data_IF_230379149382
#
_entry.id   IF_230379149382
#
_cell.length_a   1.000
_cell.length_b   1.000
_cell.length_c   1.000
_cell.angle_alpha   90.00
_cell.angle_beta   90.00
_cell.angle_gamma   90.00
#
_symmetry.space_group_name_H-M   'P 1'
#
loop_
_entity.id
_entity.type
_entity.pdbx_description
1 polymer ?
#
# COMPACT_ATOMS: atom_id res chain seq x y z
N UNK A 1 1.41 -38.30 -40.47
CA UNK A 1 -0.03 -37.73 -40.59
C UNK A 1 0.28 -36.10 -39.37
N UNK A 2 0.31 -35.24 -39.45
CA UNK A 2 0.28 -33.83 -38.37
C UNK A 2 -1.30 -33.50 -39.55
N UNK A 3 -2.62 -33.40 -38.20
CA UNK A 3 -3.80 -32.97 -38.63
C UNK A 3 -3.73 -31.71 -37.41
N UNK A 4 -4.37 -30.76 -38.14
CA UNK A 4 -5.24 -30.02 -36.86
C UNK A 4 -4.70 -29.14 -35.43
N UNK A 5 -3.67 -28.85 -35.75
CA UNK A 5 -3.43 -27.95 -34.29
C UNK A 5 -3.26 -26.30 -34.83
N UNK A 6 -3.60 -25.88 -36.23
CA UNK A 6 -3.47 -24.28 -36.78
C UNK A 6 -5.11 -23.77 -36.79
N UNK A 7 -5.66 -24.47 -37.23
CA UNK A 7 -7.14 -24.39 -37.51
C UNK A 7 -8.22 -24.13 -36.96
N UNK A 8 -8.25 -24.27 -35.42
CA UNK A 8 -9.11 -24.55 -34.57
C UNK A 8 -8.66 -22.44 -34.37
N UNK A 9 -7.38 -22.44 -33.60
CA UNK A 9 -7.59 -21.26 -33.25
C UNK A 9 -7.58 -20.71 -34.18
N UNK A 10 -6.90 -20.44 -35.69
CA UNK A 10 -7.26 -19.17 -36.22
C UNK A 10 -8.88 -19.04 -36.86
N UNK A 11 -9.52 -20.47 -36.82
CA UNK A 11 -11.32 -20.37 -36.63
C UNK A 11 -11.74 -19.56 -35.50
N UNK A 12 -11.00 -19.50 -34.12
CA UNK A 12 -11.53 -18.93 -33.17
C UNK A 12 -11.45 -17.67 -33.58
N UNK A 13 -9.86 -16.97 -33.86
CA UNK A 13 -9.77 -15.92 -34.07
C UNK A 13 -10.51 -14.72 -35.29
N UNK A 14 -11.06 -15.67 -36.28
CA UNK A 14 -11.88 -15.47 -37.31
C UNK A 14 -13.08 -14.89 -36.91
N UNK A 15 -13.49 -15.93 -36.07
CA UNK A 15 -15.02 -16.22 -35.51
C UNK A 15 -15.43 -14.52 -34.36
N UNK A 16 -13.98 -14.68 -33.57
CA UNK A 16 -14.22 -13.22 -33.01
C UNK A 16 -13.88 -12.37 -33.83
N UNK A 17 -13.17 -11.89 -34.84
CA UNK A 17 -12.91 -10.94 -35.24
C UNK A 17 -14.24 -10.00 -36.42
N UNK A 18 -15.23 -11.12 -36.56
CA UNK A 18 -16.37 -10.88 -37.53
C UNK A 18 -17.48 -10.82 -36.72
N UNK A 19 -17.68 -11.10 -35.20
CA UNK A 19 -18.67 -10.83 -34.48
C UNK A 19 -19.01 -9.48 -33.57
N UNK A 20 -18.01 -9.26 -33.23
CA UNK A 20 -17.77 -7.92 -32.14
C UNK A 20 -17.51 -6.64 -32.08
N UNK A 21 -18.52 -6.15 -32.65
CA UNK A 21 -19.40 -4.87 -32.60
C UNK A 21 -20.31 -4.76 -31.16
N UNK A 22 -19.78 -4.22 -29.96
CA UNK A 22 -20.75 -3.98 -28.72
C UNK A 22 -21.61 -5.16 -28.07
N UNK A 23 -21.89 -5.35 -26.86
CA UNK A 23 -22.70 -6.34 -26.18
C UNK A 23 -23.08 -7.31 -26.45
N UNK A 24 -22.35 -8.34 -26.75
CA UNK A 24 -23.22 -9.68 -27.19
C UNK A 24 -23.73 -10.43 -26.25
N UNK A 25 -25.42 -10.38 -26.07
CA UNK A 25 -26.03 -11.38 -24.93
C UNK A 25 -25.83 -12.37 -25.90
N UNK A 26 -25.40 -13.70 -25.48
CA UNK A 26 -25.46 -14.92 -26.64
C UNK A 26 -24.40 -15.49 -26.94
N UNK A 27 -23.65 -16.32 -26.37
CA UNK A 27 -22.26 -16.82 -27.19
C UNK A 27 -22.23 -18.24 -27.00
N UNK A 28 -21.98 -19.14 -28.09
CA UNK A 28 -21.97 -20.61 -28.21
C UNK A 28 -21.38 -21.37 -26.86
N UNK A 29 -21.69 -22.08 -26.08
CA UNK A 29 -21.57 -22.91 -24.88
C UNK A 29 -19.79 -23.87 -25.43
N UNK A 30 -20.01 -23.98 -26.68
CA UNK A 30 -18.33 -23.98 -27.23
C UNK A 30 -17.35 -23.38 -27.37
N UNK A 31 -17.57 -22.22 -27.43
CA UNK A 31 -16.39 -21.02 -27.54
C UNK A 31 -16.48 -21.61 -25.50
N UNK A 32 -17.22 -21.17 -24.76
CA UNK A 32 -16.90 -21.27 -23.28
C UNK A 32 -15.95 -22.39 -23.20
N UNK A 33 -16.16 -23.39 -23.83
CA UNK A 33 -15.81 -24.77 -23.46
C UNK A 33 -13.87 -24.56 -24.05
N UNK A 34 -14.01 -23.95 -25.22
CA UNK A 34 -12.68 -23.70 -25.60
C UNK A 34 -11.69 -22.35 -24.93
N UNK A 35 -12.35 -21.60 -24.10
CA UNK A 35 -11.02 -20.87 -23.20
C UNK A 35 -11.11 -21.36 -22.36
N UNK A 36 -11.93 -22.73 -21.55
CA UNK A 36 -11.57 -23.46 -20.46
C UNK A 36 -10.19 -25.01 -20.84
N UNK A 37 -10.60 -25.07 -22.17
CA UNK A 37 -9.75 -26.35 -22.68
C UNK A 37 -8.28 -25.22 -22.73
N UNK A 38 -8.18 -24.04 -23.10
CA UNK A 38 -7.03 -23.28 -23.06
C UNK A 38 -6.20 -23.26 -21.48
N UNK A 39 -7.24 -22.65 -21.15
CA UNK A 39 -6.71 -22.49 -19.60
C UNK A 39 -6.38 -23.99 -18.99
N UNK A 40 -6.65 -25.17 -19.18
CA UNK A 40 -6.05 -26.05 -18.70
C UNK A 40 -4.68 -26.68 -19.42
N UNK A 41 -4.80 -26.20 -20.81
CA UNK A 41 -3.40 -26.73 -21.72
C UNK A 41 -2.61 -25.78 -21.11
N UNK A 42 -2.52 -24.68 -20.81
CA UNK A 42 -1.63 -23.95 -20.26
C UNK A 42 -1.06 -23.84 -18.72
N UNK A 43 -1.97 -24.66 -18.13
CA UNK A 43 -2.17 -25.13 -16.35
C UNK A 43 -2.19 -23.57 -16.15
N UNK A 44 -2.92 -22.66 -16.08
CA UNK A 44 -2.87 -21.41 -16.04
C UNK A 44 -4.07 -21.56 -15.03
N UNK A 45 -3.54 -20.69 -13.62
CA UNK A 45 -3.96 -20.53 -12.33
C UNK A 45 -4.97 -18.96 -12.86
N UNK A 46 -6.14 -19.16 -12.14
CA UNK A 46 -7.14 -18.01 -12.34
C UNK A 46 -8.15 -17.55 -10.96
N UNK A 47 -8.79 -16.25 -10.93
CA UNK A 47 -9.38 -16.30 -9.75
C UNK A 47 -10.42 -16.74 -9.13
N UNK A 48 -10.93 -17.39 -8.12
CA UNK A 48 -11.87 -17.92 -7.67
C UNK A 48 -12.54 -17.62 -6.38
N UNK A 49 -13.31 -16.74 -6.62
CA UNK A 49 -14.82 -15.79 -5.56
C UNK A 49 -15.57 -16.32 -4.98
N UNK A 50 -15.27 -17.19 -3.91
CA UNK A 50 -16.15 -17.96 -2.95
C UNK A 50 -16.73 -17.25 -1.93
N UNK A 51 -17.83 -16.33 -1.96
CA UNK A 51 -18.57 -15.58 -0.51
C UNK A 51 -17.45 -14.91 -0.37
N UNK A 52 -16.67 -14.29 -1.08
CA UNK A 52 -15.69 -12.77 -0.70
C UNK A 52 -14.19 -13.42 -0.63
N UNK A 53 -14.30 -14.65 -0.27
CA UNK A 53 -12.69 -15.01 -0.04
C UNK A 53 -12.35 -15.63 -1.39
N UNK A 54 -11.14 -15.30 -1.94
CA UNK A 54 -10.43 -15.36 -3.16
C UNK A 54 -9.54 -15.95 -2.99
N UNK A 55 -10.11 -17.20 -3.46
CA UNK A 55 -8.92 -18.55 -3.78
C UNK A 55 -8.44 -18.41 -5.31
N UNK A 56 -7.16 -19.41 -5.49
CA UNK A 56 -7.09 -19.49 -6.93
C UNK A 56 -7.39 -21.13 -7.60
N UNK A 57 -8.14 -21.10 -8.73
CA UNK A 57 -8.11 -22.34 -9.28
C UNK A 57 -6.92 -22.62 -11.04
N UNK A 58 -7.47 -24.04 -10.93
CA UNK A 58 -6.67 -24.60 -12.06
C UNK A 58 -8.12 -25.58 -12.71
N UNK A 59 -7.93 -25.52 -14.03
CA UNK A 59 -8.85 -26.76 -14.67
C UNK A 59 -8.32 -27.98 -15.08
N UNK A 60 -8.16 -28.87 -13.97
CA UNK A 60 -8.24 -29.83 -14.22
C UNK A 60 -8.35 -31.06 -15.65
N UNK A 61 -10.36 -31.32 -15.12
CA UNK A 61 -11.06 -31.58 -16.30
C UNK A 61 -11.97 -30.79 -17.14
N UNK A 62 -12.23 -30.66 -18.39
CA UNK A 62 -13.02 -30.25 -19.33
C UNK A 62 -14.53 -31.53 -20.02
N UNK A 63 -15.44 -31.42 -19.15
CA UNK A 63 -16.34 -32.80 -19.34
C UNK A 63 -17.73 -31.44 -20.11
N UNK A 64 -18.59 -32.88 -20.68
CA UNK A 64 -19.55 -32.31 -21.71
C UNK A 64 -20.20 -30.99 -21.02
N UNK A 65 -20.83 -31.00 -20.16
CA UNK A 65 -21.36 -29.70 -19.58
C UNK A 65 -21.00 -29.06 -17.99
N UNK A 66 -20.05 -30.27 -17.80
CA UNK A 66 -18.92 -29.57 -16.28
C UNK A 66 -17.70 -29.70 -16.62
N UNK A 67 -16.92 -28.87 -15.42
CA UNK A 67 -15.65 -28.52 -15.36
C UNK A 67 -15.16 -29.39 -14.39
N UNK A 68 -14.11 -29.91 -13.82
CA UNK A 68 -13.42 -30.01 -12.75
C UNK A 68 -12.58 -28.81 -12.69
N UNK A 69 -12.33 -28.06 -11.37
CA UNK A 69 -11.62 -27.59 -11.23
C UNK A 69 -10.63 -27.98 -9.36
N UNK A 70 -9.52 -27.48 -9.43
CA UNK A 70 -8.51 -27.80 -8.69
C UNK A 70 -8.19 -26.64 -7.46
N UNK A 71 -8.96 -26.47 -6.52
CA UNK A 71 -8.57 -25.19 -5.32
C UNK A 71 -8.74 -25.48 -4.26
N UNK A 72 -6.94 -24.79 -3.91
CA UNK A 72 -6.44 -25.47 -2.67
C UNK A 72 -7.50 -24.68 -1.73
N UNK A 73 -7.58 -25.30 -0.43
CA UNK A 73 -7.96 -25.05 0.61
C UNK A 73 -9.46 -24.38 1.14
N UNK A 74 -10.36 -24.64 -0.12
CA UNK A 74 -11.89 -24.41 -0.25
C UNK A 74 -12.39 -25.35 0.79
N UNK A 75 -13.23 -24.49 1.41
CA UNK A 75 -13.89 -24.35 2.87
C UNK A 75 -15.60 -24.67 2.18
N UNK A 76 -16.77 -25.40 1.67
CA UNK A 76 -17.69 -25.40 1.68
C UNK A 76 -18.76 -24.17 2.61
N UNK A 77 -19.15 -23.32 1.63
CA UNK A 77 -19.80 -22.74 2.72
C UNK A 77 -21.52 -22.58 2.27
N UNK A 78 -22.25 -23.14 1.74
CA UNK A 78 -23.59 -23.43 1.60
C UNK A 78 -23.96 -22.87 0.36
N UNK A 79 -23.57 -21.90 -0.24
CA UNK A 79 -24.02 -21.13 -1.34
C UNK A 79 -23.25 -22.15 -2.80
N UNK A 80 -24.32 -22.05 -3.65
CA UNK A 80 -23.71 -23.24 -4.98
C UNK A 80 -23.53 -22.31 -5.98
N UNK A 81 -22.54 -21.15 -5.73
CA UNK A 81 -22.34 -20.19 -6.52
C UNK A 81 -21.12 -19.95 -6.24
N UNK A 82 -20.03 -19.43 -7.74
CA UNK A 82 -18.89 -18.91 -7.11
C UNK A 82 -18.87 -17.60 -8.42
N UNK A 83 -17.81 -16.67 -8.39
CA UNK A 83 -17.23 -16.06 -9.44
C UNK A 83 -16.23 -16.71 -9.54
N UNK A 84 -15.92 -16.85 -11.06
CA UNK A 84 -14.41 -16.60 -12.26
C UNK A 84 -14.45 -16.10 -13.03
N UNK A 85 -12.96 -15.47 -12.91
CA UNK A 85 -12.55 -14.48 -13.74
C UNK A 85 -11.06 -14.77 -14.03
N UNK A 86 -10.54 -14.82 -15.50
CA UNK A 86 -9.34 -15.25 -16.05
C UNK A 86 -9.15 -13.95 -17.99
N UNK A 87 -7.74 -14.10 -17.61
CA UNK A 87 -7.93 -13.19 -19.57
C UNK A 87 -7.10 -14.22 -20.18
N UNK A 88 -7.81 -14.68 -21.95
CA UNK A 88 -6.94 -14.70 -22.43
C UNK A 88 -7.27 -13.99 -23.79
N UNK A 89 -5.75 -14.24 -24.39
CA UNK A 89 -5.74 -13.02 -25.69
C UNK A 89 -6.34 -11.65 -25.41
N UNK A 90 -6.26 -10.93 -24.04
CA UNK A 90 -6.76 -9.18 -24.07
C UNK A 90 -8.08 -9.13 -23.51
N UNK A 91 -8.72 -10.37 -23.16
CA UNK A 91 -10.08 -10.29 -23.46
C UNK A 91 -10.09 -11.06 -21.34
N UNK A 92 -10.62 -9.98 -20.62
CA UNK A 92 -10.91 -10.42 -19.37
C UNK A 92 -12.43 -10.80 -19.26
N UNK A 93 -12.56 -12.21 -19.23
CA UNK A 93 -13.05 -13.13 -19.08
C UNK A 93 -13.93 -13.14 -17.81
N UNK A 94 -15.68 -13.15 -17.55
CA UNK A 94 -16.31 -13.47 -15.93
C UNK A 94 -16.94 -14.24 -16.05
N UNK A 95 -17.31 -15.19 -15.40
CA UNK A 95 -18.22 -16.00 -15.29
C UNK A 95 -19.19 -16.13 -13.81
N UNK A 96 -20.03 -16.45 -13.33
CA UNK A 96 -20.95 -16.95 -12.33
C UNK A 96 -21.22 -18.24 -12.93
N UNK A 97 -20.66 -19.17 -11.99
CA UNK A 97 -20.83 -20.72 -12.09
C UNK A 97 -21.72 -20.63 -10.92
N UNK A 98 -22.11 -22.00 -11.42
CA UNK A 98 -23.17 -23.06 -10.31
C UNK A 98 -22.41 -24.37 -9.73
N UNK A 99 -22.06 -24.14 -8.46
CA UNK A 99 -21.35 -25.15 -8.25
C UNK A 99 -22.02 -26.60 -7.17
N UNK A 100 -21.90 -27.26 -8.38
CA UNK A 100 -22.10 -28.99 -8.41
C UNK A 100 -22.20 -29.92 -7.05
N UNK A 101 -20.68 -30.31 -6.84
CA UNK A 101 -20.31 -30.51 -6.09
C UNK A 101 -18.67 -30.39 -5.26
N UNK A 102 -18.23 -30.44 -4.10
CA UNK A 102 -17.23 -30.54 -3.33
C UNK A 102 -16.80 -31.57 -2.94
N UNK A 103 -15.26 -31.95 -2.91
CA UNK A 103 -13.86 -32.94 -2.86
C UNK A 103 -12.92 -32.69 -2.59
N UNK A 104 -12.31 -32.68 -1.01
CA UNK A 104 -11.19 -31.99 -0.65
C UNK A 104 -10.95 -30.81 -1.28
N UNK A 105 -9.92 -30.77 -2.09
CA UNK A 105 -9.45 -29.39 -3.28
C UNK A 105 -10.08 -29.53 -4.27
N UNK A 106 -11.31 -29.83 -4.54
CA UNK A 106 -11.74 -29.63 -5.95
C UNK A 106 -13.47 -29.64 -5.84
N UNK A 107 -13.52 -29.00 -7.00
CA UNK A 107 -15.53 -28.53 -7.27
C UNK A 107 -15.63 -28.91 -9.10
N UNK A 108 -16.76 -29.30 -8.66
CA UNK A 108 -17.19 -29.53 -10.17
C UNK A 108 -17.97 -28.34 -10.21
N UNK A 109 -18.00 -27.55 -11.26
CA UNK A 109 -18.90 -26.63 -11.65
C UNK A 109 -19.80 -26.49 -12.85
N UNK A 110 -20.66 -26.23 -13.10
CA UNK A 110 -21.56 -26.43 -14.45
C UNK A 110 -20.38 -25.41 -15.09
N UNK A 111 -20.90 -26.01 -16.48
CA UNK A 111 -20.14 -25.05 -17.94
C UNK A 111 -21.20 -23.69 -18.15
N UNK A 112 -20.87 -22.57 -17.61
CA UNK A 112 -21.93 -21.66 -18.29
C UNK A 112 -22.44 -21.38 -19.76
N UNK A 113 -23.43 -21.90 -19.54
CA UNK A 113 -24.11 -22.12 -21.10
C UNK A 113 -24.04 -20.33 -21.94
N UNK A 114 -23.55 -19.50 -21.10
CA UNK A 114 -23.33 -18.39 -21.52
C UNK A 114 -22.46 -17.41 -21.41
N UNK A 115 -21.82 -16.46 -22.25
CA UNK A 115 -20.99 -15.93 -21.62
C UNK A 115 -21.39 -14.86 -21.34
N UNK A 116 -20.99 -14.22 -19.79
CA UNK A 116 -21.80 -13.20 -18.87
C UNK A 116 -21.05 -12.13 -19.12
N UNK A 117 -19.87 -11.97 -18.70
CA UNK A 117 -19.57 -10.87 -19.42
C UNK A 117 -17.79 -10.62 -20.33
N UNK A 118 -17.21 -10.59 -21.25
CA UNK A 118 -16.45 -10.59 -21.79
C UNK A 118 -15.85 -8.83 -21.87
N UNK A 119 -14.95 -8.28 -21.46
CA UNK A 119 -14.62 -6.53 -21.65
C UNK A 119 -13.13 -7.35 -22.67
N UNK A 120 -12.99 -6.92 -23.63
CA UNK A 120 -11.28 -6.19 -24.38
C UNK A 120 -11.42 -5.05 -23.67
N UNK A 121 -9.96 -5.66 -22.77
CA UNK A 121 -8.79 -4.51 -22.60
C UNK A 121 -8.99 -3.43 -23.71
N UNK A 122 -8.79 -2.24 -23.32
CA UNK A 122 -8.84 -1.38 -24.77
C UNK A 122 -7.20 -1.25 -24.99
N UNK A 123 -6.49 -1.64 -23.79
CA UNK A 123 -4.79 -1.67 -24.03
C UNK A 123 -3.97 -2.72 -24.03
N UNK A 124 -3.65 -3.33 -24.60
CA UNK A 124 -2.84 -4.79 -24.55
C UNK A 124 -1.86 -4.41 -23.48
N UNK A 125 -1.38 -5.87 -23.21
CA UNK A 125 -0.24 -5.76 -21.93
C UNK A 125 0.58 -6.50 -22.71
N UNK A 126 2.04 -5.78 -22.44
CA UNK A 126 3.36 -7.10 -22.71
C UNK A 126 4.20 -7.30 -21.46
N UNK A 127 4.40 -8.95 -20.89
CA UNK A 127 4.91 -9.36 -20.46
C UNK A 127 6.76 -8.51 -20.42
N UNK A 128 7.49 -8.09 -19.66
CA UNK A 128 8.72 -7.78 -19.99
C UNK A 128 10.01 -8.39 -18.81
N UNK A 129 10.80 -8.69 -19.06
CA UNK A 129 11.86 -9.19 -18.58
C UNK A 129 13.15 -8.15 -18.44
N UNK A 130 13.13 -7.54 -18.96
CA UNK A 130 14.29 -6.70 -19.40
C UNK A 130 14.06 -5.07 -18.84
N UNK A 131 13.26 -4.55 -18.21
CA UNK A 131 12.52 -3.60 -18.03
C UNK A 131 12.93 -2.67 -16.57
N UNK A 132 13.16 -2.13 -16.10
CA UNK A 132 13.70 -1.77 -14.97
C UNK A 132 13.19 -0.14 -14.85
N UNK A 133 12.44 0.41 -13.42
CA UNK A 133 12.52 1.68 -12.99
C UNK A 133 13.10 2.42 -12.33
N UNK A 134 12.74 3.35 -11.85
CA UNK A 134 12.76 4.44 -10.38
C UNK A 134 11.39 4.89 -10.48
N UNK A 135 11.13 5.25 -8.90
CA UNK A 135 10.08 5.75 -8.89
C UNK A 135 9.71 6.82 -7.74
N UNK A 136 9.23 7.97 -7.57
CA UNK A 136 9.25 8.85 -6.39
C UNK A 136 7.52 8.41 -5.89
N UNK A 137 7.62 8.44 -4.49
CA UNK A 137 6.35 8.74 -4.33
C UNK A 137 5.74 10.20 -4.50
N UNK A 138 4.47 10.69 -4.98
CA UNK A 138 4.13 11.98 -4.67
C UNK A 138 3.02 12.04 -3.91
N UNK A 139 3.19 13.78 -3.66
CA UNK A 139 2.11 13.94 -2.07
C UNK A 139 0.89 13.94 -2.54
N UNK A 140 -0.23 13.30 -1.74
CA UNK A 140 -1.67 13.50 -2.04
C UNK A 140 -2.16 13.18 -0.24
N UNK A 141 -1.91 12.92 0.54
CA UNK A 141 -2.05 13.24 1.44
C UNK A 141 -1.33 12.26 2.81
N UNK A 142 -0.98 12.67 3.50
CA UNK A 142 0.08 12.19 5.06
C UNK A 142 -0.93 10.78 5.58
N UNK A 143 -1.90 10.31 5.26
CA UNK A 143 -2.16 9.40 5.75
C UNK A 143 -1.80 8.06 4.61
N UNK A 144 -1.91 8.66 3.06
CA UNK A 144 -1.53 7.73 1.73
C UNK A 144 -3.16 7.11 1.40
N UNK A 145 -3.33 7.03 -0.05
CA UNK A 145 -4.31 5.95 -0.38
C UNK A 145 -5.51 6.70 -0.27
N UNK A 146 -6.13 7.35 0.02
CA UNK A 146 -7.53 8.20 0.17
C UNK A 146 -8.02 9.30 -0.76
N UNK A 147 -9.03 9.25 -1.62
CA UNK A 147 -9.34 10.07 -3.03
C UNK A 147 -9.88 11.55 -2.43
N UNK A 148 -10.06 11.68 -0.72
CA UNK A 148 -11.01 12.47 0.16
C UNK A 148 -10.04 13.99 -0.06
N UNK A 149 -10.15 14.94 -1.03
CA UNK A 149 -9.73 16.34 -1.39
C UNK A 149 -9.81 17.15 -0.22
N UNK A 150 -8.66 17.51 0.61
CA UNK A 150 -9.32 18.18 2.05
C UNK A 150 -8.87 18.26 2.85
N UNK A 151 -8.65 16.73 3.64
CA UNK A 151 -8.52 16.66 4.92
C UNK A 151 -7.57 16.87 5.73
N UNK A 152 -6.12 17.13 4.54
CA UNK A 152 -5.05 17.81 5.29
C UNK A 152 -4.92 19.73 4.44
N UNK A 153 -6.15 20.09 4.51
CA UNK A 153 -5.94 21.74 3.75
C UNK A 153 -5.45 22.38 5.50
N UNK A 154 -6.00 22.06 6.64
CA UNK A 154 -5.85 22.70 8.03
C UNK A 154 -4.36 22.51 8.15
N UNK A 155 -3.59 21.25 8.08
CA UNK A 155 -2.41 20.91 8.23
C UNK A 155 -1.49 21.45 7.03
N UNK A 156 -2.31 21.73 5.85
CA UNK A 156 -0.94 22.23 5.05
C UNK A 156 -1.22 24.01 4.86
N UNK A 157 -2.37 24.63 5.25
CA UNK A 157 -2.13 25.94 5.90
C UNK A 157 -1.54 26.24 6.67
N UNK A 158 -1.54 25.64 7.93
CA UNK A 158 -0.68 25.53 9.28
C UNK A 158 0.92 25.53 9.26
N UNK A 159 1.06 24.15 8.45
CA UNK A 159 2.67 24.42 8.11
C UNK A 159 2.83 24.35 6.52
N UNK A 160 2.78 25.38 5.97
CA UNK A 160 2.48 26.16 4.29
C UNK A 160 4.21 25.67 3.81
N UNK A 161 5.09 26.22 4.31
CA UNK A 161 6.52 26.19 4.10
C UNK A 161 6.86 24.62 4.10
N UNK A 162 6.65 23.98 5.24
CA UNK A 162 7.25 22.64 5.29
C UNK A 162 6.56 21.75 4.50
N UNK A 163 4.93 21.60 3.85
CA UNK A 163 4.13 21.70 2.96
C UNK A 163 4.69 21.57 1.83
N UNK A 164 5.30 22.40 1.19
CA UNK A 164 6.00 22.89 -0.01
C UNK A 164 7.11 22.21 -0.24
N UNK A 165 7.93 22.04 0.82
CA UNK A 165 9.23 21.17 0.49
C UNK A 165 8.78 19.69 0.31
N UNK A 166 7.95 19.06 1.39
CA UNK A 166 7.53 17.86 1.36
C UNK A 166 7.00 17.57 0.02
N UNK A 167 6.20 18.20 -0.85
CA UNK A 167 5.91 18.09 -2.02
C UNK A 167 6.74 18.27 -3.36
N UNK A 168 8.04 18.23 -2.93
CA UNK A 168 8.56 18.59 -3.69
C UNK A 168 9.36 16.35 -4.36
N UNK A 169 9.51 16.35 -5.57
CA UNK A 169 9.92 15.07 -5.73
C UNK A 169 11.48 14.29 -4.81
N UNK A 170 11.78 15.45 -4.85
CA UNK A 170 13.19 15.45 -3.60
C UNK A 170 13.40 16.25 -2.66
N UNK A 171 12.67 15.74 -1.68
CA UNK A 171 12.89 16.55 -0.44
C UNK A 171 13.91 16.70 0.36
N UNK A 172 14.45 18.01 0.86
CA UNK A 172 15.79 18.24 1.37
C UNK A 172 15.39 18.36 2.83
N UNK A 173 15.80 16.85 3.32
CA UNK A 173 15.46 17.06 5.00
C UNK A 173 17.05 17.92 5.82
N UNK A 174 17.64 18.81 5.73
CA UNK A 174 18.23 19.50 6.01
C UNK A 174 17.43 20.63 6.43
N UNK A 175 16.58 21.03 5.43
CA UNK A 175 15.78 22.32 5.05
C UNK A 175 14.45 21.63 6.56
N UNK A 176 13.96 20.59 5.79
CA UNK A 176 12.60 20.33 6.50
C UNK A 176 12.93 20.40 8.36
N UNK A 177 14.32 20.06 8.84
CA UNK A 177 14.43 19.92 10.05
C UNK A 177 14.99 21.02 10.49
N UNK A 178 15.15 22.05 9.70
CA UNK A 178 15.47 23.58 10.21
C UNK A 178 13.56 24.35 10.05
N UNK A 179 13.15 23.82 9.43
CA UNK A 179 11.82 24.48 9.08
C UNK A 179 10.66 23.69 10.50
N UNK A 180 11.18 22.36 10.70
CA UNK A 180 10.44 22.18 11.92
C UNK A 180 10.98 22.24 13.52
N UNK A 181 11.94 22.69 13.40
CA UNK A 181 12.73 23.14 14.60
C UNK A 181 12.38 24.76 14.84
N UNK A 182 11.65 25.64 14.04
CA UNK A 182 11.41 27.04 13.65
C UNK A 182 10.06 26.48 14.39
N UNK A 183 8.87 25.97 13.65
CA UNK A 183 7.67 25.28 14.21
C UNK A 183 7.45 24.75 16.02
N UNK A 184 8.36 23.86 16.14
CA UNK A 184 8.68 23.24 17.66
C UNK A 184 8.69 25.03 18.47
N UNK A 185 10.51 25.53 18.28
CA UNK A 185 10.28 26.71 18.64
C UNK A 185 8.98 27.75 18.96
N UNK A 186 8.00 27.83 17.73
CA UNK A 186 6.99 28.79 17.94
C UNK A 186 5.90 28.50 19.08
N UNK A 187 5.87 26.80 19.69
CA UNK A 187 5.21 26.46 20.90
C UNK A 187 6.10 26.11 22.24
N UNK A 188 7.44 25.99 21.78
CA UNK A 188 8.29 26.30 23.25
C UNK A 188 9.84 25.95 22.82
N UNK A 189 10.47 27.12 23.62
CA UNK A 189 12.31 27.03 23.58
C UNK A 189 13.01 25.80 24.00
N UNK A 190 11.90 25.07 24.79
CA UNK A 190 12.64 24.08 25.34
C UNK A 190 12.22 22.47 24.83
N UNK A 191 13.02 21.54 24.14
CA UNK A 191 12.61 20.75 23.16
C UNK A 191 13.97 19.25 23.20
N UNK A 192 13.26 18.26 22.41
CA UNK A 192 14.15 17.07 22.83
C UNK A 192 14.10 16.54 21.54
N UNK A 193 15.08 16.28 20.43
CA UNK A 193 14.80 14.99 19.69
C UNK A 193 16.09 13.94 19.68
N UNK A 194 14.85 13.08 20.07
CA UNK A 194 16.06 11.27 20.32
C UNK A 194 15.31 10.64 19.32
N UNK A 195 16.83 10.03 18.34
CA UNK A 195 16.80 9.09 18.13
C UNK A 195 17.28 7.54 18.70
N UNK A 196 16.17 6.51 18.52
CA UNK A 196 16.93 5.60 19.17
C UNK A 196 18.31 5.23 18.23
N UNK A 197 19.02 4.15 18.70
CA UNK A 197 20.07 3.35 18.77
C UNK A 197 20.45 2.18 19.29
N UNK A 198 21.71 1.53 18.30
CA UNK A 198 22.42 0.34 19.10
C UNK A 198 22.96 0.98 20.22
N UNK A 199 22.64 0.34 21.63
CA UNK A 199 23.83 0.43 22.85
C UNK A 199 22.85 1.52 23.54
N UNK A 200 22.42 2.36 23.34
CA UNK A 200 21.15 2.95 24.10
C UNK A 200 20.61 2.63 25.00
N UNK A 201 20.44 2.41 26.34
CA UNK A 201 19.13 1.92 27.07
C UNK A 201 18.37 2.99 27.09
N UNK A 202 17.40 2.61 26.57
CA UNK A 202 16.02 3.28 26.15
C UNK A 202 15.74 3.93 27.78
N UNK A 203 15.40 5.16 27.94
CA UNK A 203 14.48 5.78 28.94
C UNK A 203 12.65 5.24 29.03
N UNK A 204 12.38 5.27 29.81
CA UNK A 204 10.91 4.98 29.88
C UNK A 204 9.84 5.79 29.06
N UNK A 205 10.11 6.83 28.82
CA UNK A 205 9.31 7.29 27.53
C UNK A 205 9.73 6.79 26.04
N UNK A 206 10.93 6.73 26.22
CA UNK A 206 11.47 5.88 24.56
C UNK A 206 10.90 4.33 24.63
N UNK A 207 10.92 4.16 25.68
CA UNK A 207 10.14 2.23 25.99
C UNK A 207 8.70 2.39 25.26
N UNK A 208 8.13 3.32 25.81
CA UNK A 208 6.88 3.46 25.53
C UNK A 208 6.69 4.11 24.36
N UNK A 209 7.35 4.93 23.78
CA UNK A 209 7.34 5.66 22.60
C UNK A 209 7.20 4.08 21.18
N UNK A 210 8.27 3.39 21.53
CA UNK A 210 8.33 2.20 20.56
C UNK A 210 7.03 0.88 21.08
N UNK A 211 6.53 0.84 21.94
CA UNK A 211 5.58 -0.06 22.36
C UNK A 211 4.30 0.68 22.11
N UNK A 212 4.11 1.50 23.01
CA UNK A 212 2.70 1.87 21.93
C UNK A 212 2.63 2.71 20.68
N UNK A 213 3.42 3.47 20.47
CA UNK A 213 4.13 4.09 18.99
C UNK A 213 2.65 5.52 19.34
N UNK A 214 2.30 6.02 19.69
CA UNK A 214 0.99 7.05 19.92
C UNK A 214 1.90 8.66 20.88
N UNK A 215 1.56 9.39 20.48
CA UNK A 215 1.90 11.22 21.15
C UNK A 215 1.10 10.47 22.62
N UNK A 216 2.36 11.25 23.58
CA UNK A 216 1.92 11.19 24.73
C UNK A 216 2.16 12.71 25.31
N UNK A 217 0.25 13.81 26.00
CA UNK A 217 0.65 14.59 26.47
C UNK A 217 0.23 14.54 27.92
N UNK A 218 1.26 15.34 28.54
CA UNK A 218 1.04 15.46 30.21
C UNK A 218 0.48 17.11 30.27
N UNK A 219 -0.95 17.45 30.62
CA UNK A 219 -1.15 19.00 30.46
C UNK A 219 -0.48 19.58 31.46
N UNK A 220 -0.70 19.05 32.89
CA UNK A 220 0.04 19.46 33.98
C UNK A 220 0.80 18.10 35.09
N UNK A 221 2.10 18.37 35.03
CA UNK A 221 2.83 17.57 35.95
C UNK A 221 3.02 17.28 37.12
N UNK A 222 2.22 18.55 37.88
CA UNK A 222 1.61 18.45 39.29
C UNK A 222 0.60 17.49 39.51
N UNK A 223 -0.01 16.84 38.71
CA UNK A 223 -1.48 16.03 38.66
C UNK A 223 -1.13 15.00 38.29
N UNK A 224 -1.42 13.83 38.92
CA UNK A 224 -1.21 12.26 38.42
C UNK A 224 -2.25 12.04 37.82
N UNK A 225 -3.60 12.34 37.62
CA UNK A 225 -4.69 12.06 36.59
C UNK A 225 -4.15 12.67 35.74
N UNK A 226 -2.85 13.17 35.14
CA UNK A 226 -2.75 13.46 33.74
C UNK A 226 -1.72 12.40 33.49
N UNK A 227 -1.02 11.27 33.84
CA UNK A 227 -0.17 10.64 33.39
C UNK A 227 -1.48 9.15 33.68
N UNK A 228 -2.36 9.07 34.56
CA UNK A 228 -2.87 7.78 34.38
C UNK A 228 -4.46 7.68 34.52
N UNK A 229 -4.91 8.90 34.52
CA UNK A 229 -6.44 9.21 34.16
C UNK A 229 -6.95 8.77 32.62
N UNK A 230 -8.22 8.95 32.24
CA UNK A 230 -8.97 8.64 31.11
C UNK A 230 -8.61 9.36 30.11
N UNK A 231 -8.02 9.06 29.34
CA UNK A 231 -7.88 10.00 28.06
C UNK A 231 -9.42 10.36 27.39
N UNK A 232 -8.92 11.67 26.66
CA UNK A 232 -10.16 12.41 26.05
C UNK A 232 -9.91 12.84 24.67
N UNK A 233 -8.71 12.72 24.22
CA UNK A 233 -8.23 12.65 22.97
C UNK A 233 -8.27 12.03 22.37
N UNK A 234 -8.30 12.09 20.87
CA UNK A 234 -8.40 10.37 19.86
C UNK A 234 -7.16 10.77 19.56
N UNK A 235 -6.10 11.56 19.60
CA UNK A 235 -4.87 11.57 18.96
C UNK A 235 -3.44 11.37 19.92
N UNK A 236 -3.92 11.95 21.34
CA UNK A 236 -2.99 12.29 22.05
C UNK A 236 -3.58 11.40 23.48
N UNK A 237 -2.05 10.43 23.59
CA UNK A 237 -2.95 10.16 25.09
C UNK A 237 -2.01 10.47 26.43
N UNK A 238 -1.96 9.82 27.34
CA UNK A 238 -1.31 9.51 28.85
C UNK A 238 -0.55 8.16 28.73
N UNK A 239 -0.01 7.75 30.20
CA UNK A 239 0.67 6.35 30.23
C UNK A 239 -0.57 5.58 30.89
N UNK A 240 -1.45 5.63 30.66
CA UNK A 240 -2.94 4.93 31.15
C UNK A 240 -2.57 2.97 30.90
N UNK A 241 -2.31 3.36 29.81
CA UNK A 241 -1.98 1.43 29.14
C UNK A 241 -0.95 1.34 29.54
N UNK A 242 0.28 1.49 30.07
CA UNK A 242 0.88 1.21 30.82
C UNK A 242 1.03 0.86 31.94
N UNK A 243 0.10 2.34 32.72
CA UNK A 243 -0.38 1.57 34.02
C UNK A 243 -1.34 0.46 34.46
N UNK A 244 -2.59 0.41 33.43
CA UNK A 244 -3.04 -0.88 33.42
C UNK A 244 -2.61 -1.90 33.52
N UNK A 245 -1.55 -2.11 32.26
CA UNK A 245 -0.30 -3.36 32.28
C UNK A 245 0.39 -3.66 33.98
N UNK A 246 1.19 -2.41 34.50
CA UNK A 246 1.57 -2.55 35.62
C UNK A 246 1.05 -2.96 36.48
N UNK A 247 -0.51 -2.34 36.68
CA UNK A 247 -1.48 -2.86 38.15
C UNK A 247 -1.77 -4.58 37.59
N UNK A 248 -1.75 -5.27 36.53
CA UNK A 248 -2.19 -6.42 36.11
C UNK A 248 -0.87 -7.34 36.54
N UNK A 249 0.71 -6.64 36.40
CA UNK A 249 1.30 -7.51 36.45
C UNK A 249 2.25 -7.60 38.08
N UNK A 250 1.98 -6.36 38.17
CA UNK A 250 2.67 -6.06 39.94
C UNK A 250 1.85 -5.33 40.56
N UNK A 251 0.78 -5.35 40.19
CA UNK A 251 -0.53 -4.92 41.43
C UNK A 251 -0.39 -3.43 41.91
N UNK A 252 -1.78 -2.75 41.72
CA UNK A 252 -1.88 -1.86 41.94
C UNK A 252 -1.53 -0.52 42.68
N UNK A 253 -1.04 -1.19 44.28
CA UNK A 253 0.07 -0.28 44.73
C UNK A 253 1.59 0.24 44.25
N UNK A 254 2.08 -1.10 43.44
CA UNK A 254 3.31 -0.77 43.42
C UNK A 254 3.71 0.12 41.70
N UNK A 255 2.16 0.07 40.95
CA UNK A 255 2.21 0.72 39.57
C UNK A 255 1.71 2.54 40.27
N UNK A 256 1.45 2.79 40.89
CA UNK A 256 0.91 3.74 41.88
C UNK A 256 1.56 4.57 42.51
N UNK A 257 2.78 3.65 42.75
CA UNK A 257 4.22 4.10 43.33
C UNK A 257 4.89 4.62 42.39
N UNK A 258 5.11 3.83 41.52
CA UNK A 258 5.96 4.32 40.28
C UNK A 258 5.89 5.57 39.63
N UNK A 259 4.24 5.35 38.76
CA UNK A 259 3.81 6.96 38.47
C UNK A 259 3.71 8.14 39.44
N UNK A 260 3.51 8.11 41.03
CA UNK A 260 3.94 8.72 41.29
C UNK A 260 5.54 9.39 41.97
N UNK A 261 6.41 8.41 41.88
CA UNK A 261 7.29 8.49 41.94
C UNK A 261 8.43 9.51 40.57
N UNK A 262 7.81 9.28 39.44
CA UNK A 262 8.15 9.78 37.81
C UNK A 262 7.54 11.00 38.15
N UNK A 263 6.42 11.45 38.50
CA UNK A 263 5.95 12.50 39.05
C UNK A 263 6.45 13.33 39.98
N UNK A 264 7.10 12.83 40.97
CA UNK A 264 7.99 13.58 41.91
C UNK A 264 9.20 14.35 40.97
N UNK A 265 10.07 13.08 40.24
CA UNK A 265 11.21 13.26 39.20
C UNK A 265 10.75 14.87 38.78
N UNK A 266 9.54 14.44 38.27
CA UNK A 266 9.26 15.92 36.63
C UNK A 266 8.83 16.84 37.41
N UNK A 267 8.24 16.67 38.47
CA UNK A 267 8.27 18.46 39.20
C UNK A 267 9.38 18.48 40.11
N UNK A 268 10.32 18.14 39.77
CA UNK A 268 11.69 18.34 40.72
C UNK A 268 12.29 19.11 39.73
N UNK A 269 12.75 18.65 38.65
CA UNK A 269 13.11 18.60 37.21
C UNK A 269 12.33 20.26 37.00
N UNK A 270 11.39 20.75 37.33
CA UNK A 270 10.91 21.81 37.50
C UNK A 270 9.79 21.71 35.94
N UNK A 271 9.43 20.34 35.44
CA UNK A 271 8.56 20.36 34.43
C UNK A 271 7.04 21.02 34.64
N UNK A 272 6.27 21.55 34.04
CA UNK A 272 5.18 21.83 34.10
C UNK A 272 4.47 21.35 33.18
N UNK A 273 4.76 20.62 31.78
CA UNK A 273 3.72 20.08 31.23
C UNK A 273 4.59 19.69 29.73
N UNK A 274 3.84 18.49 29.33
CA UNK A 274 4.61 18.18 27.51
C UNK A 274 3.99 17.85 26.73
N UNK A 275 4.47 17.75 25.41
CA UNK A 275 4.14 16.60 24.75
C UNK A 275 5.02 15.42 23.83
N UNK A 276 4.90 14.62 23.89
CA UNK A 276 6.07 13.37 23.29
C UNK A 276 5.25 13.16 21.94
N UNK A 277 6.06 13.32 20.39
CA UNK A 277 5.57 12.70 19.53
C UNK A 277 6.39 11.94 19.12
N UNK A 278 5.95 10.50 18.73
CA UNK A 278 6.95 9.52 17.96
C UNK A 278 7.05 10.01 16.42
N UNK A 279 8.70 10.34 16.24
CA UNK A 279 9.11 9.92 14.93
C UNK A 279 9.22 8.88 14.29
N UNK A 280 8.74 8.49 12.85
CA UNK A 280 8.80 7.20 12.20
C UNK A 280 9.08 6.91 11.43
N UNK A 281 9.83 5.59 10.81
CA UNK A 281 10.16 5.21 9.22
C UNK A 281 9.42 4.53 8.96
N UNK A 282 8.51 4.76 7.53
CA UNK A 282 7.01 3.99 7.85
C UNK A 282 6.28 4.18 8.88
N UNK A 283 6.04 2.76 9.55
CA UNK A 283 5.46 2.61 10.87
C UNK A 283 6.08 2.66 11.83
N UNK A 284 7.71 2.45 11.92
CA UNK A 284 8.34 1.78 13.33
C UNK A 284 8.82 3.01 13.86
N UNK A 285 8.36 3.24 15.06
CA UNK A 285 9.22 4.41 15.84
C UNK A 285 10.76 4.36 15.91
N UNK A 286 11.32 5.49 15.12
CA UNK A 286 13.04 5.46 15.78
C UNK A 286 13.13 6.49 15.99
N UNK A 287 12.28 7.07 16.95
CA UNK A 287 12.56 8.37 17.42
C UNK A 287 11.81 9.25 18.33
N UNK A 288 11.75 10.42 18.97
CA UNK A 288 10.42 11.32 19.43
C UNK A 288 11.30 12.35 19.98
N UNK A 289 9.79 13.60 19.50
CA UNK A 289 9.99 15.07 19.68
C UNK A 289 9.59 15.09 20.75
N UNK A 290 9.80 15.31 22.04
CA UNK A 290 9.61 15.74 23.28
C UNK A 290 9.59 17.42 23.06
N UNK A 291 8.58 17.70 23.56
CA UNK A 291 8.67 19.48 23.69
C UNK A 291 7.80 19.73 25.00
N UNK A 292 8.61 20.32 25.95
CA UNK A 292 8.31 20.81 27.42
C UNK A 292 8.25 22.17 27.36
N UNK A 293 7.58 22.46 28.58
CA UNK A 293 7.69 23.50 29.56
C UNK A 293 8.14 23.71 30.31
N UNK A 294 8.88 24.66 31.19
CA UNK A 294 9.51 24.70 32.72
C UNK A 294 8.72 25.77 33.42
N UNK A 295 9.06 25.53 34.96
CA UNK A 295 8.48 26.83 35.96
C UNK A 295 9.21 28.28 35.09
N UNK A 296 10.39 28.20 34.70
CA UNK A 296 10.75 29.61 34.17
C UNK A 296 9.73 30.25 32.89
N UNK A 297 9.42 29.37 32.04
CA UNK A 297 8.56 29.76 31.05
C UNK A 297 7.02 30.28 31.23
N UNK A 298 6.79 30.03 32.72
CA UNK A 298 5.39 30.61 33.01
C UNK A 298 4.22 30.13 32.37
N UNK A 299 4.56 29.43 31.50
CA UNK A 299 3.16 28.90 30.79
C UNK A 299 3.31 27.56 29.84
N UNK A 300 1.91 26.89 30.31
CA UNK A 300 1.78 25.40 30.11
C UNK A 300 1.28 25.16 28.78
N UNK A 301 1.81 23.97 28.16
CA UNK A 301 1.51 23.63 26.79
C UNK A 301 -0.40 23.54 26.51
N UNK A 302 -1.02 23.70 25.80
CA UNK A 302 -1.89 23.98 25.88
C UNK A 302 -2.54 22.34 25.02
N UNK A 303 -3.76 21.97 25.02
CA UNK A 303 -3.94 20.44 24.23
C UNK A 303 -3.99 20.99 22.55
N UNK A 304 -4.03 22.23 22.29
CA UNK A 304 -4.31 22.73 20.86
C UNK A 304 -2.97 22.53 20.27
N UNK A 305 -1.78 23.14 21.73
CA UNK A 305 -0.63 23.01 20.95
C UNK A 305 0.27 22.18 20.81
N UNK A 306 0.03 20.99 21.82
CA UNK A 306 0.01 19.15 21.50
C UNK A 306 -0.44 18.40 20.25
N UNK A 307 -1.70 18.89 20.29
CA UNK A 307 -1.89 18.50 18.11
C UNK A 307 -1.13 19.27 17.83
N UNK A 308 -1.01 20.57 17.31
CA UNK A 308 0.13 20.86 16.33
C UNK A 308 1.33 20.53 16.57
N UNK A 309 1.70 19.31 17.85
CA UNK A 309 3.31 19.00 17.81
C UNK A 309 2.94 17.94 17.30
N UNK A 310 1.90 16.91 17.25
CA UNK A 310 1.76 16.06 16.88
C UNK A 310 1.51 15.74 15.57
N UNK A 311 0.82 16.76 14.98
CA UNK A 311 0.47 16.97 13.55
C UNK A 311 2.04 17.55 12.41
N UNK A 312 2.55 17.84 13.22
CA UNK A 312 4.27 17.97 13.03
C UNK A 312 5.27 17.13 12.75
N UNK A 313 5.18 15.93 13.70
CA UNK A 313 5.24 14.48 14.02
C UNK A 313 5.37 13.86 12.80
N UNK A 314 3.85 13.50 12.18
CA UNK A 314 3.14 12.89 11.40
C UNK A 314 3.91 13.33 10.36
N UNK A 315 3.66 14.82 9.89
CA UNK A 315 4.65 15.52 8.81
C UNK A 315 6.03 15.08 8.48
N UNK A 316 6.64 15.14 9.67
CA UNK A 316 8.29 14.69 9.36
C UNK A 316 8.07 12.96 9.45
N UNK A 317 6.90 12.14 9.99
CA UNK A 317 7.30 10.78 9.67
C UNK A 317 7.36 10.51 8.44
N UNK A 318 6.44 10.97 7.80
CA UNK A 318 6.04 11.25 6.18
C UNK A 318 7.39 11.46 5.35
N UNK A 319 7.86 12.61 5.48
CA UNK A 319 8.94 12.97 5.30
C UNK A 319 10.41 12.31 5.07
N UNK A 320 10.37 11.64 6.07
CA UNK A 320 11.62 10.76 6.42
C UNK A 320 11.23 9.39 5.66
N UNK A 321 10.42 8.86 5.35
CA UNK A 321 9.87 7.58 4.98
C UNK A 321 9.89 8.06 2.66
N UNK A 322 9.22 9.27 2.59
CA UNK A 322 9.41 9.49 1.12
C UNK A 322 11.19 9.76 0.80
N UNK A 323 11.49 10.33 1.73
CA UNK A 323 13.30 10.21 1.36
C UNK A 323 13.96 8.87 1.30
N UNK A 324 13.91 8.31 2.33
CA UNK A 324 14.07 6.74 2.15
C UNK A 324 13.84 5.92 0.80
N UNK A 325 12.47 5.93 0.38
CA UNK A 325 12.07 5.31 -0.64
C UNK A 325 12.54 5.68 -1.87
N UNK A 326 12.87 6.88 -1.47
CA UNK A 326 13.63 7.40 -2.80
C UNK A 326 15.16 7.40 -3.01
N UNK A 327 15.50 7.40 -2.04
CA UNK A 327 17.19 6.71 -1.80
C UNK A 327 17.39 5.42 -1.96
N UNK A 328 16.18 4.93 -1.19
CA UNK A 328 16.84 3.23 -1.67
C UNK A 328 16.52 2.60 -3.39
N UNK A 329 15.51 3.81 -4.10
CA UNK A 329 15.39 3.20 -5.19
C UNK A 329 16.30 3.74 -6.44
N UNK A 330 17.15 5.02 -5.98
CA UNK A 330 17.83 5.90 -6.55
C UNK A 330 19.59 5.36 -5.90
N UNK A 331 19.70 4.69 -5.56
CA UNK A 331 20.85 4.40 -4.98
C UNK A 331 22.01 3.96 -5.91
N UNK A 332 21.97 3.34 -6.80
CA UNK A 332 22.51 2.86 -7.92
C UNK A 332 21.97 3.70 -9.16
N UNK A 333 23.16 4.15 -9.60
CA UNK A 333 22.75 4.65 -10.92
C UNK A 333 22.03 4.01 -12.48
N UNK A 334 21.89 3.05 -11.90
CA UNK A 334 20.97 2.33 -13.04
C UNK A 334 19.32 1.75 -11.93
N UNK A 335 18.60 1.72 -12.98
CA UNK A 335 17.04 1.36 -12.30
C UNK A 335 16.69 0.12 -11.52
N UNK A 336 16.29 0.59 -10.95
CA UNK A 336 16.52 -0.96 -9.54
C UNK A 336 15.17 -1.57 -9.82
N UNK A 337 13.89 -1.07 -9.94
CA UNK A 337 13.08 -1.63 -9.61
C UNK A 337 12.35 -2.51 -10.53
N UNK A 338 12.16 -3.81 -10.82
CA UNK A 338 11.40 -4.79 -11.94
C UNK A 338 10.16 -4.04 -12.27
N UNK A 339 10.36 -4.25 -13.48
CA UNK A 339 8.63 -4.35 -14.09
C UNK A 339 8.50 -5.56 -14.55
N UNK A 340 7.24 -5.78 -14.36
CA UNK A 340 6.67 -7.30 -15.27
C UNK A 340 5.66 -7.41 -16.04
N UNK A 341 4.42 -6.32 -16.28
CA UNK A 341 3.85 -6.27 -17.11
C UNK A 341 3.53 -4.97 -17.26
N UNK A 342 3.59 -3.97 -19.21
CA UNK A 342 3.57 -2.53 -18.59
C UNK A 342 2.50 -2.74 -20.32
N UNK A 343 1.67 -1.73 -20.22
CA UNK A 343 0.45 -1.13 -20.83
C UNK A 343 0.21 0.23 -21.02
N UNK A 344 -0.72 0.57 -22.39
CA UNK A 344 -0.86 2.17 -22.35
C UNK A 344 -1.42 3.06 -20.91
N UNK A 345 -2.25 1.63 -20.31
CA UNK A 345 -2.94 2.34 -19.22
C UNK A 345 -1.99 2.14 -17.82
N UNK A 346 -0.51 1.45 -17.82
CA UNK A 346 -0.11 1.00 -16.61
C UNK A 346 0.81 0.00 -16.60
N UNK A 347 1.46 -0.28 -15.48
CA UNK A 347 2.24 -1.37 -15.51
C UNK A 347 1.65 -2.08 -14.14
N UNK A 348 2.93 -3.21 -14.14
CA UNK A 348 3.08 -4.14 -12.94
C UNK A 348 4.45 -4.39 -12.55
N UNK A 349 4.93 -3.69 -11.24
CA UNK A 349 6.06 -3.43 -10.54
C UNK A 349 6.43 -4.82 -9.44
N UNK A 350 7.84 -5.31 -9.31
CA UNK A 350 7.96 -5.62 -7.91
C UNK A 350 8.85 -5.37 -7.35
N UNK A 351 8.58 -5.24 -6.04
CA UNK A 351 9.02 -4.71 -4.44
C UNK A 351 9.59 -5.90 -3.61
N UNK A 352 10.68 -5.41 -3.42
CA UNK A 352 11.52 -6.17 -2.80
C UNK A 352 11.22 -6.09 -1.01
N UNK A 353 11.08 -4.74 -0.68
CA UNK A 353 11.36 -4.56 0.53
C UNK A 353 9.31 -4.81 1.07
N UNK A 354 9.62 -5.40 1.86
CA UNK A 354 8.02 -5.79 2.64
C UNK A 354 7.85 -4.49 3.26
N UNK A 355 8.15 -3.54 4.06
CA UNK A 355 7.97 -2.54 5.02
C UNK A 355 7.30 -1.29 3.87
N UNK A 356 7.85 -0.81 2.61
CA UNK A 356 7.19 -0.08 1.76
C UNK A 356 6.10 -0.95 1.00
N UNK A 357 5.82 -1.71 0.72
CA UNK A 357 4.75 -2.60 0.32
C UNK A 357 3.67 -2.41 1.11
N UNK A 358 3.93 -2.47 2.39
CA UNK A 358 2.71 -2.04 3.49
C UNK A 358 2.34 -0.80 3.75
N UNK A 359 3.35 0.32 3.53
CA UNK A 359 3.65 1.55 3.48
C UNK A 359 2.74 2.01 2.06
N UNK A 360 2.78 1.69 1.17
CA UNK A 360 2.25 2.31 0.34
C UNK A 360 0.68 1.74 0.34
N UNK A 361 -0.71 2.54 0.37
CA UNK A 361 -1.61 2.30 0.19
C UNK A 361 -2.68 2.70 -1.02
N UNK A 362 -3.45 1.95 -1.70
CA UNK A 362 -4.58 1.73 -2.76
C UNK A 362 -4.47 3.33 -3.02
N UNK A 363 -5.17 3.89 -4.35
CA UNK A 363 -4.59 5.03 -4.48
C UNK A 363 -3.52 6.25 -4.19
N UNK A 364 -2.58 5.84 -3.93
CA UNK A 364 -1.14 6.75 -3.88
C UNK A 364 -0.62 7.02 -5.13
N UNK A 365 -0.05 8.00 -5.37
CA UNK A 365 0.43 8.43 -6.69
C UNK A 365 2.16 8.21 -6.75
N UNK A 366 2.37 7.54 -7.81
CA UNK A 366 3.73 7.60 -7.59
C UNK A 366 4.19 8.32 -9.50
N UNK A 367 5.15 8.77 -9.16
CA UNK A 367 6.28 9.28 -10.66
C UNK A 367 7.59 8.34 -10.39
N UNK A 368 7.26 7.27 -11.54
CA UNK A 368 7.69 6.45 -12.70
C UNK A 368 9.07 7.19 -13.74
N UNK A 369 10.37 6.89 -13.45
CA UNK A 369 10.91 6.24 -14.41
C UNK A 369 11.52 5.77 -15.15
N UNK A 370 10.74 5.41 -16.35
CA UNK A 370 11.12 4.06 -17.11
C UNK A 370 12.16 4.52 -18.41
N UNK A 371 13.43 3.50 -17.92
CA UNK A 371 14.26 3.92 -19.46
C UNK A 371 14.40 3.02 -20.55
N UNK A 372 13.49 3.28 -21.28
CA UNK A 372 13.47 3.09 -22.66
C UNK A 372 14.20 3.35 -23.71
N UNK A 373 15.43 2.38 -24.14
CA UNK A 373 16.42 2.72 -25.59
C UNK A 373 17.25 3.71 -24.92
N UNK A 374 17.00 5.20 -25.42
CA UNK A 374 17.86 5.86 -25.18
C UNK A 374 16.97 7.49 -24.15
N UNK A 375 15.93 7.22 -24.00
CA UNK A 375 15.17 7.76 -23.41
C UNK A 375 14.78 7.68 -21.84
N UNK A 376 14.56 7.99 -21.02
CA UNK A 376 13.74 8.24 -19.86
C UNK A 376 12.35 8.26 -19.76
N UNK A 377 11.16 7.48 -19.56
CA UNK A 377 10.48 7.83 -19.72
C UNK A 377 9.88 8.45 -18.58
N UNK A 378 8.54 9.31 -18.46
CA UNK A 378 7.92 9.97 -17.08
C UNK A 378 7.17 9.71 -16.97
N UNK A 379 6.47 9.29 -16.56
CA UNK A 379 5.24 8.51 -16.35
C UNK A 379 4.12 8.67 -14.41
N UNK A 380 3.10 9.01 -14.69
CA UNK A 380 2.27 9.45 -13.47
C UNK A 380 1.37 8.11 -13.49
N UNK A 381 1.17 7.85 -12.39
CA UNK A 381 0.12 6.87 -11.92
C UNK A 381 -0.80 6.67 -10.47
N UNK A 382 -1.39 6.09 -10.68
CA UNK A 382 -2.11 5.92 -9.07
C UNK A 382 -2.21 4.24 -9.22
N UNK A 383 -1.47 3.70 -8.00
CA UNK A 383 -1.40 2.39 -7.12
C UNK A 383 -3.13 2.12 -7.38
N UNK A 384 -3.30 0.75 -7.79
CA UNK A 384 -4.42 0.56 -7.67
C UNK A 384 -4.96 -1.07 -7.60
N UNK A 385 -3.54 -1.79 -7.76
CA UNK A 385 -3.10 -3.17 -7.17
C UNK A 385 -2.60 -3.88 -6.32
N UNK A 386 -2.53 -4.61 -5.22
CA UNK A 386 -1.64 -5.50 -4.05
C UNK A 386 -1.52 -6.99 -4.54
N UNK A 387 -0.33 -7.14 -4.71
CA UNK A 387 -0.49 -8.59 -4.83
C UNK A 387 1.18 -8.93 -3.86
N UNK A 388 0.95 -10.27 -2.52
CA UNK A 388 1.40 -10.74 -2.07
C UNK A 388 1.80 -11.83 -2.62
N UNK A 389 2.92 -12.39 -2.68
CA UNK A 389 2.95 -13.90 -3.54
C UNK A 389 3.52 -14.95 -1.98
N UNK A 390 3.48 -15.65 -2.06
CA UNK A 390 4.41 -16.90 -1.03
C UNK A 390 6.05 -16.77 -0.68
N UNK A 391 6.40 -16.30 -2.20
CA UNK A 391 8.10 -15.97 -2.09
C UNK A 391 8.99 -14.92 -1.63
N UNK A 392 8.09 -14.25 -0.55
CA UNK A 392 7.98 -12.91 -0.30
C UNK A 392 8.31 -11.87 -1.39
N UNK A 393 7.84 -12.09 -2.65
CA UNK A 393 8.06 -11.02 -3.46
C UNK A 393 6.28 -10.15 -3.69
N UNK A 394 6.05 -8.93 -3.60
CA UNK A 394 5.14 -7.85 -3.73
C UNK A 394 5.16 -7.32 -4.89
N UNK A 395 3.99 -7.64 -5.66
CA UNK A 395 3.93 -6.93 -6.70
C UNK A 395 2.62 -5.86 -6.73
N UNK A 396 3.10 -4.47 -7.32
CA UNK A 396 2.16 -3.70 -7.74
C UNK A 396 1.64 -2.93 -8.80
N UNK A 397 0.50 -3.19 -8.80
CA UNK A 397 -0.39 -2.59 -9.93
C UNK A 397 -0.76 -0.85 -9.90
N UNK A 398 -0.19 -0.49 -11.31
CA UNK A 398 -0.44 1.02 -11.35
C UNK A 398 -1.30 1.48 -12.49
N UNK A 399 -2.33 2.15 -12.49
CA UNK A 399 -2.80 2.99 -13.50
C UNK A 399 -2.25 4.53 -13.89
N UNK A 400 -1.63 4.70 -15.30
CA UNK A 400 -1.12 5.84 -15.65
C UNK A 400 -2.54 6.93 -15.58
N UNK A 401 -2.10 7.88 -15.35
CA UNK A 401 -3.12 9.47 -15.36
C UNK A 401 -2.54 10.52 -16.21
N UNK A 402 -1.28 10.67 -16.44
CA UNK A 402 -0.56 11.80 -16.66
C UNK A 402 1.15 11.09 -17.38
N UNK A 403 1.34 12.12 -18.20
CA UNK A 403 2.48 11.68 -18.76
C UNK A 403 3.44 13.22 -19.20
N UNK A 404 4.86 12.78 -19.44
CA UNK A 404 5.36 14.28 -20.25
C UNK A 404 5.07 14.02 -21.81
N UNK A 405 4.90 15.23 -22.24
CA UNK A 405 4.62 14.85 -24.09
C UNK A 405 5.66 14.45 -24.87
N UNK A 406 4.92 13.07 -25.76
CA UNK A 406 5.34 12.17 -26.62
C UNK A 406 5.89 10.99 -26.04
N UNK A 407 6.21 10.94 -24.62
CA UNK A 407 6.46 9.57 -23.73
C UNK A 407 5.29 8.37 -23.84
N UNK A 408 4.27 9.09 -24.36
CA UNK A 408 3.06 8.06 -24.40
C UNK A 408 3.20 7.12 -26.02
N UNK A 409 3.33 7.70 -26.86
CA UNK A 409 4.01 7.74 -28.61
C UNK A 409 5.37 6.42 -27.94
N UNK A 410 6.34 6.84 -27.38
CA UNK A 410 7.46 6.03 -27.45
C UNK A 410 7.17 4.86 -26.49
N UNK A 411 6.28 4.97 -25.83
CA UNK A 411 5.60 3.80 -25.12
C UNK A 411 5.01 2.71 -25.86
N UNK A 412 3.63 3.29 -26.68
CA UNK A 412 3.31 2.81 -27.44
C UNK A 412 3.71 1.95 -28.72
N UNK A 413 4.92 2.54 -29.60
CA UNK A 413 5.80 1.67 -30.28
C UNK A 413 6.74 0.80 -29.63
N UNK A 414 7.49 0.73 -28.08
CA UNK A 414 8.10 0.06 -27.39
C UNK A 414 7.26 -1.49 -27.01
N UNK A 415 5.50 -1.31 -26.84
CA UNK A 415 4.61 -2.46 -26.57
C UNK A 415 4.88 -2.95 -28.03
N UNK A 416 4.12 -2.48 -29.06
CA UNK A 416 3.95 -2.88 -30.39
C UNK A 416 5.44 -3.54 -30.82
N UNK A 417 6.90 -3.08 -30.81
CA UNK A 417 7.91 -3.73 -31.20
C UNK A 417 8.02 -5.21 -30.15
N UNK A 418 7.91 -4.95 -29.43
CA UNK A 418 7.74 -6.57 -28.03
C UNK A 418 6.83 -7.11 -28.75
N UNK A 419 5.32 -6.92 -29.22
CA UNK A 419 4.41 -7.84 -29.38
C UNK A 419 4.62 -8.34 -30.58
N UNK A 420 5.32 -7.69 -31.58
CA UNK A 420 5.90 -8.30 -32.78
C UNK A 420 6.79 -9.16 -32.81
N UNK A 421 7.55 -8.84 -31.89
CA UNK A 421 8.94 -10.45 -31.50
C UNK A 421 8.41 -11.37 -31.23
N UNK A 422 7.31 -11.29 -30.20
CA UNK A 422 6.68 -12.39 -29.39
C UNK A 422 5.86 -13.47 -30.56
N UNK A 423 5.60 -12.82 -31.78
CA UNK A 423 4.83 -13.07 -32.65
C UNK A 423 5.64 -14.09 -33.87
N UNK A 424 6.78 -13.51 -33.61
CA UNK A 424 7.99 -14.14 -34.70
C UNK A 424 9.11 -15.02 -34.00
N UNK A 425 9.25 -15.67 -33.17
CA UNK A 425 9.85 -16.33 -32.08
C UNK A 425 8.64 -17.62 -31.65
#
# INVERSE_FOLDING_TARGET
>A
MAVGRSDTLQELITILETMFGETIIGSDINLVKHLFYSLKADQREFPFDYEGDKLNAVVEEVGEDTLILYVPYLQPKGILRAKISFEILNILYQFEVVLLDFWEDHVRIKIPSELQAAAFRKNLRVAVDDLFMNYVILYRSLSGGERELGKNLSVEQKFFHLMKEIKKDNPSLKLINLMATEYILGVSKDYEIVFFGPGKKDDFLGRIMKEYNRSIYIQDCSLIMNYIGEERDPYLDNFRDEYLKLVQSEGQAKADEFFRELQKEEVQNFMISYVATPIRLFNDPIGYIRVYSTAMDKFSIVQQQALYIQELGEILTYALTKVYIRQDNFRNEEAVTRILDISMNGLLFEIEDARTFKYLKKHNIIKMFVPISERDLVLRGEVVRFLELDDGKFHLGVNFFDSNPDDMVYLQNYIFGKKMRILFE
#
